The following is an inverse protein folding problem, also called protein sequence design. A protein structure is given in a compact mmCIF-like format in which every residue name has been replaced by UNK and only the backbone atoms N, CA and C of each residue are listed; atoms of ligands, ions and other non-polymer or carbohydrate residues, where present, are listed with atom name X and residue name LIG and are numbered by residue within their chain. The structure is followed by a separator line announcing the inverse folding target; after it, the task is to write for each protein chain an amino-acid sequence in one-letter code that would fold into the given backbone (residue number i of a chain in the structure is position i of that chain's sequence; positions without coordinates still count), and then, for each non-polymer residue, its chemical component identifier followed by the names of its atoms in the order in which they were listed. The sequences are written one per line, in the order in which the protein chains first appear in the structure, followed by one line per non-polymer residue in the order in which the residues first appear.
data_IF_843709550130
#
_entry.id   IF_843709550130
#
_cell.length_a   1.000
_cell.length_b   1.000
_cell.length_c   1.000
_cell.angle_alpha   90.00
_cell.angle_beta   90.00
_cell.angle_gamma   90.00
#
_symmetry.space_group_name_H-M   'P 1'
#
loop_
_entity.id
_entity.type
_entity.pdbx_description
1 polymer ?
#
# COMPACT_ATOMS: atom_id res chain seq x y z
N UNK A 1 14.84 -2.25 -4.67
CA UNK A 1 13.45 -3.44 -4.58
C UNK A 1 13.87 -3.64 -6.14
N UNK A 2 13.41 -4.85 -7.08
CA UNK A 2 13.22 -5.12 -8.44
C UNK A 2 11.89 -4.88 -9.00
N UNK A 3 11.78 -3.57 -9.85
CA UNK A 3 10.65 -3.70 -10.28
C UNK A 3 10.21 -4.57 -11.07
N UNK A 4 8.70 -5.66 -11.58
CA UNK A 4 8.61 -5.98 -12.13
C UNK A 4 8.21 -5.07 -13.48
N UNK A 5 8.82 -5.42 -14.92
CA UNK A 5 8.38 -5.27 -15.81
C UNK A 5 7.79 -6.20 -16.46
N UNK A 6 6.40 -6.17 -16.64
CA UNK A 6 5.65 -6.78 -17.83
C UNK A 6 5.52 -5.89 -19.37
N UNK A 7 6.08 -6.83 -20.34
CA UNK A 7 5.93 -5.96 -21.24
C UNK A 7 4.62 -6.96 -22.59
N UNK A 8 3.78 -6.54 -22.94
CA UNK A 8 3.29 -6.97 -23.58
C UNK A 8 3.54 -6.24 -24.99
N UNK A 9 3.97 -7.18 -26.17
CA UNK A 9 3.86 -6.75 -27.36
C UNK A 9 2.24 -7.03 -27.74
N UNK A 10 1.81 -6.03 -28.61
CA UNK A 10 0.16 -6.18 -29.76
C UNK A 10 0.68 -6.31 -30.95
N UNK A 11 -0.33 -6.62 -31.72
CA UNK A 11 -0.16 -7.18 -33.10
C UNK A 11 0.29 -6.37 -33.65
N UNK A 12 0.13 -5.11 -33.84
CA UNK A 12 0.41 -3.66 -34.47
C UNK A 12 1.63 -3.30 -34.46
N UNK A 13 2.62 -3.79 -33.39
CA UNK A 13 3.56 -3.17 -32.94
C UNK A 13 3.63 -2.06 -31.41
N UNK A 14 2.54 -2.27 -31.14
CA UNK A 14 2.41 -1.14 -29.57
C UNK A 14 3.35 -2.14 -29.01
N UNK A 15 3.67 -1.33 -27.64
CA UNK A 15 4.29 -2.02 -26.52
C UNK A 15 3.99 -1.04 -25.22
N UNK A 16 2.89 -2.21 -24.71
CA UNK A 16 2.49 -1.42 -22.80
C UNK A 16 3.93 -2.12 -22.54
N UNK A 17 4.24 -1.35 -21.03
CA UNK A 17 5.16 -2.10 -20.29
C UNK A 17 4.70 -1.42 -19.00
N UNK A 18 4.36 -2.77 -18.28
CA UNK A 18 3.79 -2.48 -16.91
C UNK A 18 4.56 -2.26 -16.01
N UNK A 19 5.16 -1.41 -15.43
CA UNK A 19 6.07 -0.83 -14.41
C UNK A 19 5.33 -0.70 -12.98
N UNK A 20 4.49 -1.88 -12.24
CA UNK A 20 3.98 -1.83 -11.09
C UNK A 20 4.84 -1.68 -9.92
N UNK A 21 5.13 -1.24 -9.07
CA UNK A 21 5.68 -1.16 -7.99
C UNK A 21 4.79 -2.46 -6.88
N UNK A 22 5.34 -3.11 -6.61
CA UNK A 22 5.13 -4.47 -5.13
C UNK A 22 3.87 -3.93 -4.31
N UNK A 23 3.96 -2.07 -4.36
CA UNK A 23 2.99 -1.61 -3.50
C UNK A 23 1.39 -1.27 -4.48
N UNK A 24 2.07 -1.35 -5.50
CA UNK A 24 0.79 -0.74 -6.49
C UNK A 24 0.32 -2.19 -6.90
N UNK A 25 0.84 -3.10 -6.68
CA UNK A 25 0.14 -4.64 -7.09
C UNK A 25 -0.39 -5.08 -5.90
N UNK A 26 0.06 -4.67 -4.32
CA UNK A 26 -0.67 -4.88 -3.07
C UNK A 26 -1.81 -4.47 -3.53
N UNK A 27 -1.99 -3.07 -3.52
CA UNK A 27 -3.18 -2.48 -3.84
C UNK A 27 -4.58 -2.79 -4.46
N UNK A 28 -3.57 -3.21 -5.84
CA UNK A 28 -4.48 -3.39 -7.12
C UNK A 28 -5.19 -5.17 -6.65
N UNK A 29 -4.76 -5.65 -5.66
CA UNK A 29 -4.77 -6.93 -5.01
C UNK A 29 -6.32 -6.53 -3.88
N UNK A 30 -5.87 -5.69 -3.32
CA UNK A 30 -6.90 -4.94 -2.45
C UNK A 30 -8.98 -5.00 -3.09
N UNK A 31 -8.02 -3.73 -3.60
CA UNK A 31 -9.04 -3.20 -4.77
C UNK A 31 -9.91 -4.38 -5.04
N UNK A 32 -9.31 -5.59 -5.75
CA UNK A 32 -9.65 -6.79 -6.60
C UNK A 32 -10.71 -7.55 -5.49
N UNK A 33 -10.04 -7.38 -4.38
CA UNK A 33 -10.51 -8.71 -3.30
C UNK A 33 -11.86 -7.62 -3.05
N UNK A 34 -11.76 -6.41 -2.48
CA UNK A 34 -13.37 -5.65 -2.04
C UNK A 34 -14.27 -5.78 -2.96
N UNK A 35 -14.07 -5.59 -4.36
CA UNK A 35 -14.70 -5.59 -5.37
C UNK A 35 -15.44 -6.97 -5.60
N UNK A 36 -14.97 -7.60 -5.46
CA UNK A 36 -15.37 -9.31 -5.52
C UNK A 36 -15.93 -9.49 -4.30
N UNK A 37 -15.81 -8.44 -3.28
CA UNK A 37 -17.26 -8.99 -1.97
C UNK A 37 -18.00 -8.49 -2.42
N UNK A 38 -18.18 -6.90 -2.66
CA UNK A 38 -19.22 -6.54 -3.50
C UNK A 38 -20.11 -7.19 -4.24
N UNK A 39 -19.63 -7.60 -5.47
CA UNK A 39 -20.44 -8.34 -6.29
C UNK A 39 -20.98 -10.22 -6.10
N UNK A 40 -20.15 -10.74 -4.78
CA UNK A 40 -20.44 -11.90 -4.09
C UNK A 40 -22.19 -11.15 -3.38
N UNK A 41 -21.80 -10.04 -2.52
CA UNK A 41 -23.16 -9.88 -1.83
C UNK A 41 -24.28 -9.83 -2.63
N UNK A 42 -24.34 -8.67 -3.77
CA UNK A 42 -24.96 -8.23 -4.44
C UNK A 42 -25.76 -9.20 -4.79
N UNK A 43 -25.55 -10.93 -4.85
CA UNK A 43 -26.29 -11.52 -5.06
C UNK A 43 -26.97 -12.08 -4.26
N UNK A 44 -27.07 -11.56 -3.00
CA UNK A 44 -28.47 -12.19 -2.13
C UNK A 44 -28.57 -13.57 -1.75
N UNK A 45 -27.47 -14.67 -2.48
CA UNK A 45 -27.93 -16.11 -2.24
C UNK A 45 -26.90 -16.16 -0.89
N UNK A 46 -26.90 -17.64 -0.01
CA UNK A 46 -26.09 -17.96 1.06
C UNK A 46 -25.31 -17.91 0.50
N UNK A 47 -24.89 -18.33 -0.70
CA UNK A 47 -23.38 -18.91 -1.67
C UNK A 47 -22.72 -17.35 -1.76
N UNK A 48 -23.59 -16.39 -1.98
CA UNK A 48 -22.77 -15.37 -2.04
C UNK A 48 -22.17 -14.57 -1.03
N UNK A 49 -23.17 -14.65 0.35
CA UNK A 49 -22.74 -14.12 1.38
C UNK A 49 -21.78 -14.82 2.17
N UNK A 50 -21.66 -15.91 2.04
CA UNK A 50 -20.30 -16.35 2.13
C UNK A 50 -19.17 -15.85 1.78
N UNK A 51 -19.19 -16.14 -0.06
CA UNK A 51 -18.18 -16.01 -0.32
C UNK A 51 -17.70 -14.26 -0.04
N UNK A 52 -18.68 -13.55 0.14
CA UNK A 52 -18.22 -12.41 0.11
C UNK A 52 -17.52 -12.01 1.36
N UNK A 53 -17.95 -12.56 2.30
CA UNK A 53 -17.36 -12.63 3.90
C UNK A 53 -15.88 -13.28 3.93
N UNK A 54 -15.41 -14.24 2.68
CA UNK A 54 -14.29 -14.94 2.27
C UNK A 54 -13.48 -13.44 2.08
N UNK A 55 -14.31 -13.10 0.94
CA UNK A 55 -13.44 -11.95 -0.04
C UNK A 55 -13.09 -10.87 0.78
N UNK A 56 -13.79 -10.33 1.82
CA UNK A 56 -13.43 -8.79 3.03
C UNK A 56 -12.92 -9.37 3.76
N UNK A 57 -12.17 -10.65 4.02
CA UNK A 57 -10.99 -11.07 4.79
C UNK A 57 -9.93 -11.06 4.26
N UNK A 58 -9.42 -11.78 2.68
CA UNK A 58 -8.77 -11.56 2.02
C UNK A 58 -8.33 -10.09 1.56
N UNK A 59 -9.69 -8.95 1.71
CA UNK A 59 -9.29 -7.52 1.23
C UNK A 59 -8.78 -6.68 1.98
N UNK A 60 -9.02 -7.59 3.59
CA UNK A 60 -8.40 -6.93 4.98
C UNK A 60 -6.98 -7.33 5.00
N UNK A 61 -6.77 -8.62 4.80
CA UNK A 61 -5.27 -9.10 4.90
C UNK A 61 -4.10 -8.29 3.76
N UNK A 62 -4.96 -8.27 2.48
CA UNK A 62 -4.24 -7.34 1.41
C UNK A 62 -4.04 -5.52 1.89
N UNK A 63 -5.22 -5.51 2.50
CA UNK A 63 -4.96 -3.71 3.11
C UNK A 63 -3.64 -3.82 4.34
N UNK A 64 -4.00 -4.70 5.30
CA UNK A 64 -2.80 -4.26 6.54
C UNK A 64 -1.73 -4.73 5.89
N UNK A 65 -1.53 -6.00 4.52
CA UNK A 65 -0.05 -6.31 4.00
C UNK A 65 0.62 -5.11 3.03
N UNK A 66 -0.24 -4.23 2.52
CA UNK A 66 0.11 -3.03 1.82
C UNK A 66 0.47 -2.04 2.84
N UNK A 67 -0.35 -1.57 3.77
CA UNK A 67 -0.07 -0.84 4.72
C UNK A 67 1.18 -0.78 5.69
N UNK A 68 1.38 -2.11 5.91
CA UNK A 68 2.97 -2.91 6.97
C UNK A 68 4.04 -2.70 5.96
N UNK A 69 3.67 -2.73 4.11
CA UNK A 69 4.95 -2.78 3.34
C UNK A 69 5.27 -1.15 2.89
N UNK A 70 4.71 -0.07 2.98
CA UNK A 70 4.17 1.24 2.57
C UNK A 70 5.05 1.14 4.08
N UNK A 71 4.69 1.24 5.15
CA UNK A 71 5.46 1.91 6.91
C UNK A 71 6.74 1.58 6.91
N UNK A 72 7.32 0.31 6.31
CA UNK A 72 8.34 -0.69 6.54
C UNK A 72 9.13 -0.13 5.31
N UNK A 73 9.12 0.74 4.38
CA UNK A 73 9.74 1.42 3.22
C UNK A 73 9.63 2.59 4.10
N UNK A 74 9.16 3.14 4.21
CA UNK A 74 9.35 4.98 5.07
C UNK A 74 10.32 4.63 6.17
N UNK A 75 10.24 3.67 6.93
CA UNK A 75 11.12 3.53 8.06
C UNK A 75 12.36 3.32 7.67
N UNK A 76 13.35 2.61 6.45
CA UNK A 76 14.08 2.26 5.85
C UNK A 76 14.58 3.51 5.80
N UNK A 77 13.80 4.37 4.70
CA UNK A 77 14.15 5.49 4.02
C UNK A 77 14.90 6.72 5.10
N UNK A 78 13.64 6.66 6.40
CA UNK A 78 13.99 7.70 7.26
C UNK A 78 15.44 7.26 8.16
N UNK A 79 15.85 5.84 8.50
CA UNK A 79 16.90 5.33 9.35
C UNK A 79 18.03 5.96 7.93
N UNK A 80 18.04 5.95 6.35
CA UNK A 80 18.90 6.69 6.25
C UNK A 80 19.45 7.70 6.30
N UNK A 81 18.43 8.40 6.40
CA UNK A 81 18.45 10.21 6.23
C UNK A 81 18.96 10.51 7.88
N UNK A 82 18.19 9.32 8.69
CA UNK A 82 18.38 9.23 10.60
C UNK A 82 18.44 8.09 11.20
N UNK A 83 19.79 7.99 10.94
CA UNK A 83 20.14 6.98 12.22
C UNK A 83 19.83 6.88 13.33
N UNK A 84 19.00 7.61 13.86
CA UNK A 84 18.68 7.71 15.35
C UNK A 84 17.41 6.83 15.49
N UNK A 85 16.90 6.61 14.50
CA UNK A 85 15.75 6.01 13.97
C UNK A 85 15.75 4.48 13.54
N UNK A 86 17.55 3.89 13.77
CA UNK A 86 17.29 2.36 14.13
C UNK A 86 16.72 1.05 14.75
N UNK A 87 16.39 1.78 15.71
CA UNK A 87 15.65 1.22 16.98
C UNK A 87 14.46 0.51 15.94
N UNK A 88 13.70 1.65 15.36
CA UNK A 88 12.54 1.17 14.59
C UNK A 88 12.31 0.28 13.89
N UNK A 89 13.47 -0.56 13.39
CA UNK A 89 13.19 -1.55 12.05
C UNK A 89 12.40 -2.52 12.63
N UNK A 90 13.08 -3.10 13.49
CA UNK A 90 12.26 -4.30 14.19
C UNK A 90 11.21 -4.25 14.59
N UNK A 91 10.44 -3.40 14.73
CA UNK A 91 9.52 -2.72 15.74
C UNK A 91 7.84 -3.12 14.99
N UNK A 92 7.02 -3.44 15.99
CA UNK A 92 5.74 -2.93 15.41
C UNK A 92 5.44 -2.28 14.41
N UNK A 93 4.88 -2.68 13.74
CA UNK A 93 3.66 -1.46 12.96
C UNK A 93 3.24 -0.33 13.92
N UNK A 94 2.90 -0.44 14.09
CA UNK A 94 2.03 1.03 15.23
C UNK A 94 3.22 1.13 15.82
N UNK A 95 4.42 0.83 16.60
CA UNK A 95 5.48 1.99 16.91
C UNK A 95 6.34 2.08 15.73
N UNK A 96 6.49 1.60 14.67
CA UNK A 96 6.92 2.34 13.41
C UNK A 96 5.83 3.54 12.94
N UNK A 97 4.63 3.61 13.15
CA UNK A 97 3.34 4.50 12.74
C UNK A 97 3.83 5.76 13.60
N UNK A 98 4.21 5.80 14.73
CA UNK A 98 4.51 6.51 16.07
C UNK A 98 6.28 7.46 15.77
N UNK A 99 7.24 6.28 14.87
CA UNK A 99 8.06 6.88 14.85
C UNK A 99 8.01 7.85 13.10
N UNK A 100 7.21 7.63 12.28
CA UNK A 100 7.11 8.09 11.47
C UNK A 100 6.43 9.43 11.41
N UNK A 101 5.60 9.62 12.34
CA UNK A 101 5.10 11.03 13.41
C UNK A 101 5.99 11.63 13.84
N UNK A 102 6.68 11.23 14.57
CA UNK A 102 7.94 11.67 14.82
C UNK A 102 8.55 11.93 13.84
N UNK A 103 9.04 11.66 12.80
CA UNK A 103 9.82 12.24 11.95
C UNK A 103 8.96 13.36 10.85
N UNK A 104 7.42 13.22 10.85
CA UNK A 104 6.84 14.21 10.13
C UNK A 104 6.97 15.71 11.14
N UNK A 105 7.58 16.11 12.50
CA UNK A 105 7.32 16.84 13.21
C UNK A 105 8.79 17.56 12.82
N UNK A 106 9.61 16.07 12.82
CA UNK A 106 11.07 17.06 12.43
C UNK A 106 10.96 17.27 11.02
N UNK A 107 10.35 17.49 10.41
CA UNK A 107 10.58 17.51 8.41
C UNK A 107 9.77 19.38 8.59
N UNK A 108 8.27 19.27 9.89
CA UNK A 108 7.48 20.66 9.64
C UNK A 108 7.41 21.47 10.40
N UNK A 109 7.98 20.83 11.68
CA UNK A 109 7.68 21.54 12.86
C UNK A 109 6.54 21.67 13.11
N UNK A 110 5.65 20.92 12.75
CA UNK A 110 4.22 21.13 12.84
C UNK A 110 3.73 20.28 13.75
N UNK A 111 3.08 21.11 14.88
CA UNK A 111 2.11 19.36 15.63
C UNK A 111 1.08 19.33 15.15
N UNK A 112 0.81 18.19 15.06
CA UNK A 112 -0.40 17.44 14.50
C UNK A 112 -0.95 17.89 15.87
N UNK A 113 -2.24 18.48 15.47
CA UNK A 113 -3.15 18.51 15.98
C UNK A 113 -4.58 17.38 16.30
N UNK A 114 -4.52 16.39 15.92
CA UNK A 114 -5.23 15.36 15.60
C UNK A 114 -4.64 14.15 16.29
N UNK A 115 -5.51 13.01 16.26
CA UNK A 115 -5.04 11.58 16.86
C UNK A 115 -5.39 10.79 15.95
N UNK A 116 -4.54 9.83 15.53
CA UNK A 116 -4.71 8.64 14.42
C UNK A 116 -5.27 7.33 15.42
N UNK A 117 -6.20 7.65 16.39
CA UNK A 117 -6.33 7.05 17.76
C UNK A 117 -7.37 5.86 16.59
N UNK A 118 -8.14 6.06 15.81
CA UNK A 118 -9.13 4.81 15.21
C UNK A 118 -8.45 3.91 14.27
N UNK A 119 -7.41 4.09 13.48
CA UNK A 119 -6.36 3.31 13.11
C UNK A 119 -5.42 3.05 13.77
N UNK A 120 -4.86 3.35 14.68
CA UNK A 120 -4.03 2.71 15.65
C UNK A 120 -4.78 1.52 16.67
N UNK A 121 -6.12 1.57 16.89
CA UNK A 121 -7.22 0.87 17.47
C UNK A 121 -7.31 -0.29 16.77
N UNK A 122 -7.52 -0.21 15.13
CA UNK A 122 -7.46 -1.22 13.93
C UNK A 122 -5.90 -1.76 13.90
N UNK A 123 -4.81 -1.05 14.28
CA UNK A 123 -3.11 -1.71 13.80
C UNK A 123 -3.21 -2.75 14.98
N UNK A 124 -3.74 -2.26 16.34
CA UNK A 124 -3.69 -2.77 17.36
C UNK A 124 -4.17 -4.37 17.35
N UNK A 125 -5.34 -3.73 16.72
CA UNK A 125 -6.06 -5.48 16.89
C UNK A 125 -5.72 -6.50 15.95
N UNK A 126 -4.86 -5.73 14.95
CA UNK A 126 -4.73 -6.46 13.65
C UNK A 126 -3.22 -7.06 14.40
N UNK A 127 -2.45 -6.84 15.10
CA UNK A 127 -1.15 -7.24 15.27
C UNK A 127 -1.34 -8.34 16.29
N UNK A 128 -2.43 -8.14 17.36
CA UNK A 128 -2.42 -8.76 18.30
C UNK A 128 -3.31 -10.50 17.70
N UNK A 129 -3.31 -10.38 16.48
CA UNK A 129 -4.43 -11.60 15.71
C UNK A 129 -5.81 -11.71 16.37
N UNK A 130 -6.19 -10.21 16.55
CA UNK A 130 -7.90 -10.83 17.09
C UNK A 130 -8.39 -10.78 15.58
N UNK A 131 -8.96 -12.57 16.00
CA UNK A 131 -9.78 -13.24 15.27
C UNK A 131 -11.39 -12.80 15.13
N UNK A 132 -11.61 -12.02 16.05
CA UNK A 132 -12.84 -11.57 15.30
C UNK A 132 -13.02 -10.11 14.72
N UNK A 133 -11.61 -9.52 14.62
CA UNK A 133 -12.14 -8.59 13.29
C UNK A 133 -12.05 -9.26 12.19
N UNK A 134 -11.20 -10.34 12.18
CA UNK A 134 -10.96 -11.28 10.70
C UNK A 134 -12.23 -11.53 10.48
N UNK A 135 -13.22 -12.30 11.58
CA UNK A 135 -14.25 -13.17 11.56
C UNK A 135 -15.32 -12.15 11.34
N UNK A 136 -15.97 -11.19 11.60
CA UNK A 136 -16.57 -10.28 11.88
C UNK A 136 -16.27 -8.74 10.59
N UNK A 137 -15.65 -9.11 9.79
CA UNK A 137 -15.08 -8.07 9.36
C UNK A 137 -16.11 -8.04 8.13
N UNK A 138 -17.00 -6.42 7.67
CA UNK A 138 -17.56 -6.08 6.64
C UNK A 138 -17.61 -5.64 5.72
N UNK A 139 -18.12 -4.40 4.63
CA UNK A 139 -17.67 -3.25 3.94
C UNK A 139 -17.70 -2.41 4.47
N UNK A 140 -18.39 -2.25 5.83
CA UNK A 140 -18.26 -0.84 6.47
C UNK A 140 -17.00 -0.55 6.99
N UNK A 141 -16.96 -1.75 8.04
CA UNK A 141 -15.69 -1.99 8.63
C UNK A 141 -14.42 -1.62 7.51
N UNK A 142 -14.43 -2.16 6.95
CA UNK A 142 -13.12 -2.25 5.92
C UNK A 142 -12.98 -0.88 5.59
N UNK A 143 -14.11 -0.74 4.64
CA UNK A 143 -14.10 1.18 3.79
C UNK A 143 -13.97 1.74 5.38
N UNK A 144 -13.43 1.86 6.97
CA UNK A 144 -13.40 2.74 7.77
C UNK A 144 -11.98 2.45 8.49
N UNK A 145 -11.52 1.35 8.02
CA UNK A 145 -10.12 0.89 8.05
C UNK A 145 -9.34 1.47 6.91
N UNK A 146 -9.47 1.46 5.84
CA UNK A 146 -9.19 2.02 4.69
C UNK A 146 -9.02 3.48 4.71
N UNK A 147 -9.80 4.44 5.40
CA UNK A 147 -9.69 5.51 5.68
C UNK A 147 -9.30 6.31 6.55
N UNK A 148 -9.01 5.27 7.58
CA UNK A 148 -8.23 6.01 8.50
C UNK A 148 -6.90 6.01 8.37
N UNK A 149 -6.26 4.50 7.35
CA UNK A 149 -5.01 4.25 6.95
C UNK A 149 -5.03 5.94 5.75
N UNK A 150 -5.85 5.77 4.81
CA UNK A 150 -5.87 7.04 3.59
C UNK A 150 -5.41 8.60 4.38
N UNK A 151 -6.10 9.23 5.79
CA UNK A 151 -6.33 10.44 6.47
C UNK A 151 -4.39 10.04 7.10
N UNK A 152 -3.63 8.63 7.86
CA UNK A 152 -2.54 9.10 8.22
C UNK A 152 -1.32 8.88 6.49
N UNK A 153 -1.89 8.63 5.47
CA UNK A 153 -0.86 8.08 4.60
C UNK A 153 -0.70 10.26 3.79
N UNK A 154 -2.17 10.48 3.67
CA UNK A 154 -2.13 11.85 3.26
C UNK A 154 -1.23 12.75 4.34
N UNK A 155 -1.25 12.50 5.49
CA UNK A 155 -0.81 13.77 6.42
C UNK A 155 0.77 13.36 6.37
N UNK A 156 1.28 12.01 5.84
CA UNK A 156 2.81 11.80 6.47
C UNK A 156 2.93 12.00 4.23
N UNK A 157 2.50 12.06 3.58
CA UNK A 157 2.98 12.34 2.34
C UNK A 157 3.02 14.38 2.12
N UNK A 158 2.00 14.98 2.63
CA UNK A 158 1.77 16.40 2.72
C UNK A 158 3.04 17.10 3.98
N UNK A 159 3.64 16.49 4.77
CA UNK A 159 5.13 16.96 5.44
C UNK A 159 6.17 16.15 4.91
N UNK A 160 6.62 15.45 4.17
CA UNK A 160 7.87 14.96 3.98
C UNK A 160 7.98 14.71 2.35
N UNK A 161 9.13 14.03 2.21
CA UNK A 161 9.37 13.36 1.01
C UNK A 161 8.99 12.19 0.43
N UNK A 162 7.94 11.15 1.63
CA UNK A 162 7.97 9.88 1.71
C UNK A 162 6.82 10.12 1.09
N UNK A 163 6.91 9.16 -0.11
CA UNK A 163 5.92 8.47 -1.22
C UNK A 163 5.12 6.96 -0.74
N UNK A 164 3.84 6.33 -0.69
CA UNK A 164 3.22 5.14 -0.59
C UNK A 164 3.73 4.34 -1.83
N UNK A 165 3.58 4.69 -2.91
CA UNK A 165 3.58 4.81 -4.31
C UNK A 165 5.44 5.47 -4.69
N UNK A 166 6.35 4.69 -4.39
CA UNK A 166 7.67 5.37 -4.96
C UNK A 166 7.93 5.11 -6.39
N UNK A 167 8.16 6.53 -6.94
CA UNK A 167 8.42 6.71 -8.13
C UNK A 167 9.68 5.49 -9.03
N UNK A 168 9.70 4.77 -9.79
CA UNK A 168 10.87 3.89 -10.16
C UNK A 168 11.80 4.64 -10.36
N UNK A 169 12.91 4.03 -9.86
CA UNK A 169 14.38 4.15 -10.17
C UNK A 169 14.46 4.56 -11.51
N UNK A 170 15.82 5.74 -11.53
CA UNK A 170 15.96 6.53 -13.00
C UNK A 170 16.94 5.14 -14.15
N UNK A 171 17.26 3.77 -12.92
CA UNK A 171 18.25 2.85 -13.86
C UNK A 171 17.16 2.04 -14.47
N UNK A 172 15.63 1.42 -14.00
CA UNK A 172 15.06 1.53 -14.89
C UNK A 172 14.08 1.86 -15.96
N UNK A 173 13.90 3.33 -15.93
CA UNK A 173 13.51 4.42 -16.63
C UNK A 173 14.16 4.34 -17.97
N UNK A 174 15.70 4.19 -17.35
CA UNK A 174 16.92 4.56 -18.58
C UNK A 174 16.42 2.96 -19.14
N UNK A 175 16.05 1.91 -19.03
CA UNK A 175 15.97 0.54 -19.12
C UNK A 175 14.97 1.01 -20.10
N UNK A 176 13.63 1.26 -19.64
CA UNK A 176 12.51 1.75 -20.77
C UNK A 176 12.44 2.34 -21.44
N UNK A 177 13.48 3.76 -21.60
CA UNK A 177 13.85 4.65 -22.82
C UNK A 177 15.18 3.46 -23.59
N UNK A 178 16.06 3.04 -23.03
CA UNK A 178 16.67 1.85 -24.03
C UNK A 178 16.09 1.01 -25.00
N UNK A 179 15.08 0.60 -24.58
CA UNK A 179 14.63 -0.41 -25.34
C UNK A 179 13.19 0.32 -26.20
N UNK A 180 12.88 1.26 -25.58
CA UNK A 180 11.86 2.24 -26.86
C UNK A 180 12.81 2.79 -27.43
N UNK A 181 13.52 3.28 -27.11
CA UNK A 181 14.98 3.58 -28.53
C UNK A 181 15.10 2.41 -29.29
N UNK A 182 15.36 1.32 -28.89
CA UNK A 182 16.01 0.27 -29.94
C UNK A 182 14.78 -0.23 -30.81
N UNK A 183 13.32 -0.10 -30.43
CA UNK A 183 11.99 -0.34 -31.19
C UNK A 183 12.21 0.75 -32.67
N UNK A 184 12.62 2.32 -31.64
CA UNK A 184 12.30 3.11 -32.73
C UNK A 184 13.41 3.12 -34.51
N UNK A 185 14.49 2.68 -34.25
CA UNK A 185 15.39 2.37 -34.63
C UNK A 185 15.39 1.12 -35.34
N UNK A 186 15.02 0.26 -35.46
CA UNK A 186 14.23 -1.10 -36.45
C UNK A 186 13.31 -0.79 -36.98
N UNK A 187 13.06 0.57 -37.08
CA UNK A 187 12.25 0.93 -38.15
C UNK A 187 12.26 1.60 -39.46
N UNK A 188 13.81 2.14 -39.68
CA UNK A 188 14.76 2.58 -40.75
C UNK A 188 14.68 1.17 -41.49
#
# INVERSE_FOLDING_TARGET
MKAKIDVTIFKNGDMDILQASIYEELWKDYCTFKQRAVMQQEKETKKGIFLSRRYYRAALLSLFTFFEGVINNWIKTIIQDRPEFSSTAEQQTLKKCDAVIEYCFFCSYTKHTGTFTSLYGYINRYEQHDLALIEHIDGQTLSAIETAMEEYFCYVEALTSLKRFPKPNQSTTGLVGRIGGMVKDCHG
#
